data_IF_069653998567
#
_entry.id   IF_069653998567
#
_cell.length_a   1.000
_cell.length_b   1.000
_cell.length_c   1.000
_cell.angle_alpha   90.00
_cell.angle_beta   90.00
_cell.angle_gamma   90.00
#
_symmetry.space_group_name_H-M   'P 1'
#
loop_
_entity.id
_entity.type
_entity.pdbx_description
1 polymer ?
#
# COMPACT_ATOMS: atom_id res chain seq x y z
N UNK A 1 -8.21 -13.28 -10.83
CA UNK A 1 -8.07 -12.25 -9.70
C UNK A 1 -7.46 -13.01 -8.70
N UNK A 2 -6.17 -13.27 -7.97
CA UNK A 2 -5.14 -13.31 -7.20
C UNK A 2 -5.73 -14.59 -6.30
N UNK A 3 -4.92 -15.52 -6.74
CA UNK A 3 -5.08 -16.58 -5.11
C UNK A 3 -3.58 -17.04 -4.07
N UNK A 4 -3.42 -16.26 -3.05
CA UNK A 4 -2.56 -16.21 -2.79
C UNK A 4 -2.67 -16.39 -1.36
N UNK A 5 -2.90 -17.78 -0.87
CA UNK A 5 -2.83 -18.45 0.43
C UNK A 5 -1.96 -19.09 0.85
N UNK A 6 -1.63 -18.53 2.21
CA UNK A 6 -0.93 -19.51 3.09
C UNK A 6 -1.28 -19.57 4.71
N UNK A 7 -1.04 -20.25 5.25
CA UNK A 7 -1.90 -21.27 6.37
C UNK A 7 -0.77 -20.14 7.59
N UNK A 8 -2.17 -20.19 8.69
CA UNK A 8 -2.12 -19.67 9.81
C UNK A 8 -1.44 -20.26 11.17
N UNK A 9 -0.09 -19.34 11.63
CA UNK A 9 0.47 -20.43 12.82
C UNK A 9 1.62 -20.09 13.16
N UNK A 10 2.48 -19.15 12.31
CA UNK A 10 4.10 -18.56 12.40
C UNK A 10 3.71 -17.13 12.25
N UNK A 11 4.71 -16.20 12.81
CA UNK A 11 5.33 -15.03 12.78
C UNK A 11 4.46 -14.51 11.30
N UNK A 12 4.15 -13.35 11.13
CA UNK A 12 3.76 -12.25 10.22
C UNK A 12 4.86 -12.86 9.30
N UNK A 13 6.13 -13.11 8.99
CA UNK A 13 7.05 -13.24 7.68
C UNK A 13 6.74 -14.85 7.57
N UNK A 14 6.71 -15.94 8.40
CA UNK A 14 6.24 -16.97 7.75
C UNK A 14 4.78 -17.44 7.93
N UNK A 15 3.92 -16.32 7.54
CA UNK A 15 2.70 -16.54 6.86
C UNK A 15 2.95 -16.77 5.55
N UNK A 16 3.76 -16.21 4.85
CA UNK A 16 4.13 -16.03 3.59
C UNK A 16 4.94 -17.54 2.74
N UNK A 17 4.85 -18.26 3.55
CA UNK A 17 6.16 -19.76 3.13
C UNK A 17 5.40 -20.85 2.92
N UNK A 18 4.10 -21.23 2.53
CA UNK A 18 3.09 -22.12 2.39
C UNK A 18 3.10 -22.31 0.61
N UNK A 19 3.59 -23.35 0.41
CA UNK A 19 3.65 -23.91 -1.11
C UNK A 19 1.78 -24.03 -1.38
N UNK A 20 1.95 -23.91 -2.49
CA UNK A 20 0.40 -23.91 -3.52
C UNK A 20 -0.22 -25.19 -2.90
N UNK A 21 -1.66 -24.98 -2.27
CA UNK A 21 -2.78 -25.81 -2.24
C UNK A 21 -4.22 -24.86 -2.99
N UNK A 22 -4.47 -25.22 -4.41
CA UNK A 22 -5.74 -25.06 -5.03
C UNK A 22 -6.97 -25.65 -4.19
N UNK A 23 -7.65 -25.18 -3.32
CA UNK A 23 -8.55 -25.89 -2.68
C UNK A 23 -10.08 -25.39 -3.17
N UNK A 24 -10.12 -26.56 -3.76
CA UNK A 24 -11.85 -26.45 -4.45
C UNK A 24 -12.92 -26.47 -3.66
N UNK A 25 -13.63 -25.50 -3.16
CA UNK A 25 -14.75 -25.39 -1.96
C UNK A 25 -14.90 -25.14 -1.00
N UNK A 26 -15.29 -23.69 -0.37
CA UNK A 26 -15.55 -23.20 0.77
C UNK A 26 -14.89 -23.60 2.07
N UNK A 27 -13.71 -23.23 2.27
CA UNK A 27 -13.37 -22.53 3.45
C UNK A 27 -13.19 -21.10 3.69
N UNK A 28 -14.31 -20.75 4.67
CA UNK A 28 -14.65 -19.26 5.40
C UNK A 28 -13.13 -19.22 5.71
N UNK A 29 -12.49 -20.12 6.74
CA UNK A 29 -10.94 -19.77 7.41
C UNK A 29 -9.87 -20.88 6.73
N UNK A 30 -9.12 -20.30 6.72
CA UNK A 30 -7.37 -20.90 6.89
C UNK A 30 -7.54 -21.90 7.35
N UNK A 31 -7.90 -22.43 8.58
CA UNK A 31 -7.64 -22.61 10.00
C UNK A 31 -8.84 -23.02 10.79
N UNK A 32 -9.01 -23.93 11.98
CA UNK A 32 -9.74 -24.05 12.96
C UNK A 32 -9.74 -22.95 14.26
N UNK A 33 -7.79 -22.87 14.34
CA UNK A 33 -7.68 -21.83 15.11
C UNK A 33 -8.23 -20.35 14.87
N UNK A 34 -8.38 -19.71 13.70
CA UNK A 34 -8.35 -18.31 12.78
C UNK A 34 -10.54 -19.01 13.28
N UNK A 35 -11.29 -19.77 12.78
CA UNK A 35 -12.65 -19.83 12.83
C UNK A 35 -12.91 -19.82 14.49
N UNK A 36 -12.14 -19.78 15.57
CA UNK A 36 -12.23 -19.80 16.91
C UNK A 36 -12.13 -18.66 17.41
N UNK A 37 -11.01 -17.82 16.47
CA UNK A 37 -10.49 -16.40 17.14
C UNK A 37 -11.63 -15.07 16.59
N UNK A 38 -12.14 -15.69 14.92
CA UNK A 38 -13.30 -14.67 15.19
C UNK A 38 -15.11 -15.06 15.35
N UNK A 39 -14.84 -16.30 16.06
CA UNK A 39 -16.44 -16.72 16.43
C UNK A 39 -16.95 -15.82 17.44
N UNK A 40 -16.11 -14.85 18.23
CA UNK A 40 -16.87 -13.94 19.04
C UNK A 40 -17.69 -13.00 18.63
N UNK A 41 -16.44 -12.43 17.88
CA UNK A 41 -17.53 -11.24 16.74
C UNK A 41 -18.62 -11.59 15.37
N UNK A 42 -18.02 -12.62 15.06
CA UNK A 42 -18.99 -13.43 14.17
C UNK A 42 -20.59 -12.99 14.18
N UNK A 43 -20.56 -13.23 14.81
CA UNK A 43 -22.40 -12.73 14.88
C UNK A 43 -22.79 -11.49 14.36
N UNK A 44 -21.45 -10.45 15.25
CA UNK A 44 -22.07 -9.24 14.60
C UNK A 44 -21.61 -8.58 13.67
N UNK A 45 -20.78 -9.09 13.04
CA UNK A 45 -20.11 -9.08 11.12
C UNK A 45 -21.05 -9.69 10.47
N UNK A 46 -21.88 -10.76 10.99
CA UNK A 46 -23.10 -11.69 9.85
C UNK A 46 -24.36 -10.83 10.13
N UNK A 47 -24.71 -10.17 10.90
CA UNK A 47 -26.13 -9.46 11.45
C UNK A 47 -25.76 -7.99 10.79
N UNK A 48 -24.68 -7.48 10.93
CA UNK A 48 -24.53 -5.88 9.78
C UNK A 48 -25.45 -5.81 9.09
N UNK A 49 -25.94 -4.53 9.47
CA UNK A 49 -26.42 -3.73 8.43
C UNK A 49 -26.10 -3.75 6.67
N UNK A 50 -25.10 -3.39 6.91
CA UNK A 50 -24.55 -3.71 5.55
C UNK A 50 -24.58 -4.80 4.74
N UNK A 51 -24.48 -6.23 5.11
CA UNK A 51 -24.76 -7.34 5.01
C UNK A 51 -25.83 -7.76 4.43
N UNK A 52 -27.14 -6.55 4.41
CA UNK A 52 -28.35 -7.05 4.54
C UNK A 52 -28.62 -7.00 3.32
N UNK A 53 -29.44 -7.43 2.31
CA UNK A 53 -29.98 -7.59 0.64
C UNK A 53 -30.69 -6.32 0.63
N UNK A 54 -31.45 -6.18 1.62
CA UNK A 54 -32.28 -4.72 1.95
C UNK A 54 -31.42 -3.38 2.05
N UNK A 55 -30.32 -3.61 2.12
CA UNK A 55 -29.65 -2.59 2.75
C UNK A 55 -29.62 -1.39 1.86
N UNK A 56 -29.89 -0.22 1.91
CA UNK A 56 -29.74 1.29 0.86
C UNK A 56 -28.83 2.20 1.85
N UNK A 57 -28.44 3.09 1.21
CA UNK A 57 -27.72 4.29 1.29
C UNK A 57 -28.34 5.55 1.81
N UNK A 58 -27.85 6.06 3.25
CA UNK A 58 -28.53 7.11 3.76
C UNK A 58 -29.22 7.85 3.02
N UNK A 59 -29.07 8.59 2.22
CA UNK A 59 -29.75 9.47 1.70
C UNK A 59 -31.13 9.07 0.91
N UNK A 60 -31.16 7.73 -0.01
CA UNK A 60 -32.61 6.92 -0.05
C UNK A 60 -33.09 6.78 1.37
N UNK A 61 -32.43 6.15 2.52
CA UNK A 61 -34.00 5.98 3.55
C UNK A 61 -34.12 7.06 4.46
N UNK A 62 -33.37 8.55 4.44
CA UNK A 62 -33.75 9.69 4.45
C UNK A 62 -34.58 10.58 3.57
N UNK A 63 -34.76 10.16 2.39
CA UNK A 63 -35.12 10.54 1.54
C UNK A 63 -34.88 12.16 1.17
N UNK A 64 -33.21 12.29 1.46
CA UNK A 64 -33.01 13.60 1.01
C UNK A 64 -31.87 13.26 -0.56
N UNK A 65 -31.35 14.36 -0.81
CA UNK A 65 -30.77 15.00 -2.08
C UNK A 65 -28.94 14.20 -1.51
N UNK A 66 -28.44 13.47 -2.41
CA UNK A 66 -27.56 13.28 -2.11
C UNK A 66 -26.36 14.17 -2.02
N UNK A 67 -25.10 14.52 -1.45
CA UNK A 67 -24.22 15.29 -1.11
C UNK A 67 -23.33 15.63 -2.39
N UNK A 68 -23.21 14.66 -3.11
CA UNK A 68 -22.33 14.53 -3.99
C UNK A 68 -22.95 15.33 -5.49
N UNK A 69 -23.90 15.79 -5.64
CA UNK A 69 -24.88 16.55 -5.79
C UNK A 69 -25.27 17.70 -6.18
N UNK A 70 -24.75 18.09 -4.50
CA UNK A 70 -24.80 19.62 -4.08
C UNK A 70 -23.73 20.17 -5.20
N UNK A 71 -23.85 21.13 -6.02
CA UNK A 71 -23.08 22.34 -6.60
C UNK A 71 -21.88 22.20 -5.04
N UNK A 72 -20.59 22.39 -5.04
CA UNK A 72 -19.97 23.07 -4.08
C UNK A 72 -19.42 23.81 -4.71
N UNK A 73 -19.83 24.82 -3.43
CA UNK A 73 -19.88 26.27 -3.15
C UNK A 73 -18.33 26.53 -3.08
N UNK A 74 -17.42 27.33 -4.28
CA UNK A 74 -16.09 27.28 -4.00
C UNK A 74 -15.48 27.98 -3.37
N UNK A 75 -16.13 28.11 -2.18
CA UNK A 75 -15.60 28.63 -0.94
C UNK A 75 -15.93 27.75 0.41
N UNK A 76 -16.23 26.71 -0.17
CA UNK A 76 -16.02 25.73 0.85
C UNK A 76 -14.92 24.88 1.20
N UNK A 77 -14.12 24.99 2.07
CA UNK A 77 -12.83 25.23 2.26
C UNK A 77 -12.84 23.25 2.56
N UNK A 78 -12.15 22.52 1.04
CA UNK A 78 -11.50 20.95 1.09
C UNK A 78 -11.11 20.69 2.39
N UNK A 79 -11.54 19.81 2.99
CA UNK A 79 -11.50 19.19 3.88
C UNK A 79 -10.31 18.37 4.43
N UNK A 80 -9.57 18.61 3.01
CA UNK A 80 -8.28 17.66 2.27
C UNK A 80 -7.22 18.63 1.89
N UNK A 81 -7.52 19.90 2.01
CA UNK A 81 -6.58 21.27 2.02
C UNK A 81 -5.77 21.30 2.65
N UNK A 82 -4.18 21.07 1.93
CA UNK A 82 -2.95 20.68 2.97
C UNK A 82 -3.26 19.52 3.24
N UNK A 83 -3.64 18.55 2.93
CA UNK A 83 -3.49 17.22 3.27
C UNK A 83 -3.12 16.65 1.82
N UNK A 84 -1.96 15.28 2.40
CA UNK A 84 -0.76 14.73 0.98
C UNK A 84 -2.38 13.52 0.76
N UNK A 85 -2.07 13.78 -0.69
CA UNK A 85 -2.79 13.09 -1.38
C UNK A 85 -1.91 11.80 -2.08
N UNK A 86 -1.92 10.63 -1.57
CA UNK A 86 -1.14 9.71 -1.50
C UNK A 86 -1.34 9.11 -3.21
N UNK A 87 -2.13 9.02 -3.37
CA UNK A 87 -2.72 8.62 -4.87
C UNK A 87 -3.55 9.36 -5.09
N UNK A 88 -3.59 9.58 -7.02
CA UNK A 88 -4.70 10.09 -7.75
C UNK A 88 -5.89 9.15 -7.94
N UNK A 89 -6.80 9.85 -8.39
CA UNK A 89 -8.34 8.96 -8.58
C UNK A 89 -7.60 7.58 -9.85
N UNK A 90 -6.17 8.08 -10.74
CA UNK A 90 -5.84 7.14 -11.79
C UNK A 90 -5.82 5.77 -11.07
N UNK A 91 -6.10 4.76 -11.77
CA UNK A 91 -5.48 3.31 -11.89
C UNK A 91 -4.43 3.38 -12.36
N UNK A 92 -3.48 2.15 -11.84
CA UNK A 92 -1.98 1.97 -12.91
C UNK A 92 -2.17 1.61 -13.90
N UNK A 93 -1.15 2.41 -14.98
CA UNK A 93 -1.35 2.09 -16.16
C UNK A 93 -0.35 1.58 -16.62
N UNK A 94 -0.01 0.23 -17.08
CA UNK A 94 1.11 0.45 -17.79
C UNK A 94 1.38 1.24 -18.82
N UNK A 95 2.47 1.96 -19.21
CA UNK A 95 2.95 2.71 -19.81
C UNK A 95 3.22 2.64 -20.54
N UNK A 96 3.52 1.25 -21.01
CA UNK A 96 4.50 1.04 -22.74
C UNK A 96 3.19 0.20 -23.14
N UNK A 97 2.54 -1.01 -22.44
CA UNK A 97 1.89 -1.66 -23.56
C UNK A 97 2.70 -2.46 -24.51
N UNK A 98 3.61 -2.93 -24.35
CA UNK A 98 4.88 -3.41 -25.53
C UNK A 98 3.65 -4.38 -26.60
N UNK A 99 2.74 -5.30 -26.06
CA UNK A 99 2.23 -6.10 -26.98
C UNK A 99 1.00 -5.42 -28.07
N UNK A 100 0.80 -4.45 -27.30
CA UNK A 100 0.20 -3.37 -28.06
C UNK A 100 0.38 -2.68 -29.24
N UNK A 101 1.38 -1.39 -28.74
CA UNK A 101 1.57 -0.59 -29.40
C UNK A 101 3.11 -0.77 -30.19
N UNK A 102 4.19 -1.94 -29.40
CA UNK A 102 5.46 -1.96 -30.35
C UNK A 102 5.10 -3.27 -31.20
N UNK A 103 4.89 -4.54 -30.35
CA UNK A 103 4.46 -5.88 -30.69
C UNK A 103 5.94 -6.51 -31.24
N UNK A 104 6.26 -7.21 -31.74
CA UNK A 104 7.59 -7.92 -31.63
C UNK A 104 8.97 -6.95 -32.17
N UNK A 105 8.70 -5.80 -32.40
CA UNK A 105 9.67 -4.96 -33.10
C UNK A 105 10.32 -4.22 -31.87
N UNK A 106 9.64 -4.15 -30.86
CA UNK A 106 10.05 -3.74 -29.54
C UNK A 106 11.42 -3.33 -29.24
N UNK A 107 12.14 -2.01 -29.16
CA UNK A 107 13.15 -1.83 -28.52
C UNK A 107 13.93 -2.35 -27.77
N UNK A 108 15.21 -3.25 -27.43
CA UNK A 108 16.04 -4.14 -26.64
C UNK A 108 15.84 -3.44 -25.34
N UNK A 109 16.08 -1.80 -25.80
CA UNK A 109 16.38 -0.47 -24.76
C UNK A 109 14.94 0.45 -24.50
N UNK A 110 14.49 0.58 -23.46
CA UNK A 110 13.24 0.92 -22.78
C UNK A 110 13.90 1.82 -22.00
N UNK A 111 13.65 3.49 -21.98
CA UNK A 111 13.93 4.08 -21.14
C UNK A 111 12.69 4.81 -21.03
N UNK A 112 12.05 4.97 -19.70
CA UNK A 112 10.87 5.65 -18.95
C UNK A 112 10.88 6.95 -17.79
N UNK A 113 11.01 8.15 -18.31
CA UNK A 113 11.26 9.06 -17.48
C UNK A 113 10.01 9.59 -16.76
N UNK A 114 9.67 9.45 -15.37
CA UNK A 114 8.54 10.13 -14.75
C UNK A 114 8.90 11.20 -14.27
N UNK A 115 9.09 12.16 -14.58
CA UNK A 115 9.13 13.75 -13.84
C UNK A 115 7.78 13.83 -12.62
N UNK A 116 8.67 14.33 -11.44
CA UNK A 116 7.29 15.34 -10.82
C UNK A 116 6.08 14.18 -10.46
N UNK A 117 6.38 12.59 -11.11
CA UNK A 117 5.14 11.76 -10.74
C UNK A 117 5.75 11.10 -9.29
N UNK A 118 4.36 11.04 -8.26
CA UNK A 118 4.58 9.94 -7.03
C UNK A 118 4.04 8.66 -7.45
N UNK A 119 3.62 8.55 -8.44
CA UNK A 119 2.70 6.96 -8.62
C UNK A 119 3.61 5.93 -8.99
N UNK A 120 4.05 5.85 -7.87
CA UNK A 120 4.73 4.25 -8.22
C UNK A 120 4.08 2.98 -8.97
N UNK A 121 2.83 3.38 -8.73
CA UNK A 121 1.78 2.09 -9.36
C UNK A 121 2.35 1.42 -10.61
N UNK A 122 2.37 2.53 -11.57
CA UNK A 122 2.71 2.89 -12.89
C UNK A 122 3.83 2.31 -13.13
N UNK A 123 5.16 2.25 -12.34
CA UNK A 123 6.48 1.77 -12.73
C UNK A 123 6.00 -0.06 -12.59
N UNK A 124 5.40 -0.23 -10.94
CA UNK A 124 5.12 -1.49 -11.09
C UNK A 124 4.25 -2.23 -11.89
N UNK A 125 3.18 -1.66 -12.30
CA UNK A 125 2.22 -2.26 -13.51
C UNK A 125 2.87 -2.25 -14.85
N UNK A 126 3.76 -1.18 -15.06
CA UNK A 126 4.75 -1.27 -16.45
C UNK A 126 5.40 -2.76 -16.53
N UNK A 127 6.25 -2.64 -15.46
CA UNK A 127 7.58 -4.06 -15.36
C UNK A 127 6.73 -4.99 -15.20
N UNK A 128 5.85 -5.55 -14.52
CA UNK A 128 4.80 -6.92 -14.03
C UNK A 128 4.18 -7.07 -15.41
N UNK A 129 4.14 -5.90 -16.56
CA UNK A 129 3.40 -6.29 -17.94
C UNK A 129 4.15 -6.55 -19.16
N UNK A 130 5.33 -6.26 -18.89
CA UNK A 130 6.34 -6.53 -19.58
C UNK A 130 6.60 -7.93 -20.26
N UNK A 131 6.71 -8.42 -21.53
CA UNK A 131 6.69 -9.91 -21.78
C UNK A 131 7.45 -10.84 -21.19
N UNK A 132 7.35 -11.43 -21.12
CA UNK A 132 8.08 -13.27 -20.46
C UNK A 132 9.28 -13.36 -21.59
N UNK A 133 9.15 -12.53 -22.92
CA UNK A 133 10.21 -12.92 -23.85
C UNK A 133 11.08 -11.35 -23.74
N UNK A 134 10.88 -10.64 -22.86
CA UNK A 134 11.56 -8.90 -23.22
C UNK A 134 12.92 -9.70 -22.83
N UNK A 135 13.69 -9.46 -23.50
CA UNK A 135 15.30 -9.98 -23.25
C UNK A 135 16.14 -8.25 -22.94
N UNK A 136 15.56 -7.47 -23.23
CA UNK A 136 15.91 -6.17 -22.92
C UNK A 136 16.23 -5.53 -21.64
N UNK A 137 16.68 -4.03 -21.92
CA UNK A 137 17.19 -3.36 -20.59
C UNK A 137 15.80 -2.28 -20.20
N UNK A 138 15.40 -2.00 -19.71
CA UNK A 138 14.07 -2.10 -19.01
C UNK A 138 14.54 -0.43 -17.96
N UNK A 139 14.78 0.90 -17.85
CA UNK A 139 15.24 1.98 -17.23
C UNK A 139 14.55 2.76 -16.63
N UNK A 140 13.55 2.72 -15.50
CA UNK A 140 12.59 3.30 -15.08
C UNK A 140 13.31 4.46 -14.32
N UNK A 141 13.07 6.02 -14.45
CA UNK A 141 13.37 6.94 -14.07
C UNK A 141 12.37 8.12 -13.37
N UNK A 142 12.54 8.15 -11.85
CA UNK A 142 11.28 8.92 -11.04
C UNK A 142 12.13 9.66 -10.24
N UNK A 143 11.20 11.12 -10.38
CA UNK A 143 11.71 12.16 -9.47
C UNK A 143 10.32 12.54 -8.90
N UNK A 144 10.27 12.11 -7.57
CA UNK A 144 9.43 12.95 -6.54
C UNK A 144 9.74 14.15 -5.98
N UNK A 145 8.72 15.24 -6.03
CA UNK A 145 8.32 16.92 -5.68
C UNK A 145 8.27 16.62 -4.22
N UNK A 146 7.25 16.36 -4.07
CA UNK A 146 6.56 16.18 -2.30
C UNK A 146 7.39 15.08 -1.33
N UNK A 147 7.88 15.71 -0.19
CA UNK A 147 8.58 14.96 0.85
C UNK A 147 8.04 14.11 1.51
N UNK A 148 8.09 13.18 2.19
CA UNK A 148 7.19 12.05 2.77
C UNK A 148 6.97 10.85 1.92
N UNK A 149 6.29 11.38 0.76
CA UNK A 149 5.74 10.69 -0.16
C UNK A 149 6.98 9.71 -1.54
N UNK A 150 7.75 10.33 -1.53
CA UNK A 150 8.89 9.72 -1.67
C UNK A 150 9.54 9.12 -1.33
N UNK A 151 10.22 9.07 0.18
CA UNK A 151 10.71 8.23 0.99
C UNK A 151 9.89 7.16 1.26
N UNK A 152 8.97 7.08 1.21
CA UNK A 152 8.13 5.98 1.30
C UNK A 152 8.18 5.37 0.04
N UNK A 153 7.69 5.75 -1.64
CA UNK A 153 8.23 4.99 -2.18
C UNK A 153 9.56 4.46 -2.48
N UNK A 154 10.41 5.49 -1.89
CA UNK A 154 12.19 4.26 -1.71
C UNK A 154 11.70 3.03 -0.72
N UNK A 155 11.24 3.29 0.42
CA UNK A 155 11.21 2.06 0.92
C UNK A 155 11.24 0.75 0.53
N UNK A 156 9.92 1.22 -0.11
CA UNK A 156 8.77 -0.01 -1.02
C UNK A 156 10.28 -0.44 -1.98
N UNK A 157 10.69 0.31 -2.95
CA UNK A 157 11.57 -0.29 -3.82
C UNK A 157 12.76 -0.88 -2.96
N UNK A 158 13.38 -0.50 -2.02
CA UNK A 158 14.17 -1.09 -1.03
C UNK A 158 13.93 -2.48 -0.87
N UNK A 159 12.25 -2.59 -0.56
CA UNK A 159 11.59 -3.73 0.58
C UNK A 159 12.14 -4.68 -0.80
N UNK A 160 11.25 -4.19 -2.15
CA UNK A 160 11.10 -5.22 -3.08
C UNK A 160 12.95 -5.69 -3.85
N UNK A 161 13.61 -4.79 -3.49
CA UNK A 161 15.36 -5.47 -3.78
C UNK A 161 15.70 -5.91 -2.78
N UNK A 162 15.41 -6.08 -1.94
CA UNK A 162 16.06 -6.83 -0.53
C UNK A 162 15.66 -8.03 0.13
N UNK A 163 14.01 -7.99 -0.10
CA UNK A 163 13.45 -9.26 -0.08
C UNK A 163 12.74 -10.25 -1.29
N UNK A 164 12.65 -11.82 -0.52
CA UNK A 164 12.81 -12.04 -1.68
C UNK A 164 11.11 -11.77 -2.23
N UNK A 165 10.55 -12.12 -3.30
CA UNK A 165 9.03 -11.73 -3.68
C UNK A 165 7.84 -11.88 -2.70
N UNK A 166 8.21 -13.13 -2.39
CA UNK A 166 6.87 -13.77 -1.03
C UNK A 166 6.51 -13.44 0.33
N UNK A 167 7.87 -12.73 0.31
CA UNK A 167 8.23 -12.07 2.09
C UNK A 167 7.79 -10.04 1.36
N UNK A 168 8.53 -9.48 0.23
CA UNK A 168 8.63 -8.42 -0.10
C UNK A 168 6.91 -7.85 -0.63
N UNK A 169 6.28 -8.56 -1.83
CA UNK A 169 4.82 -8.30 -1.61
C UNK A 169 4.16 -7.92 -0.89
N UNK A 170 3.55 -8.67 0.41
CA UNK A 170 3.19 -8.63 1.71
C UNK A 170 3.56 -7.27 2.52
N UNK A 171 4.73 -7.36 2.45
CA UNK A 171 5.43 -6.22 3.46
C UNK A 171 5.05 -5.05 2.68
N UNK A 172 5.04 -4.94 1.35
CA UNK A 172 4.98 -3.74 0.64
C UNK A 172 3.39 -3.41 0.70
N UNK A 173 2.24 -4.38 0.49
CA UNK A 173 1.01 -3.92 0.40
C UNK A 173 0.75 -3.21 1.83
N UNK A 174 1.35 -3.77 2.75
CA UNK A 174 0.59 -3.29 4.16
C UNK A 174 1.40 -1.82 4.58
N UNK A 175 3.19 -1.62 4.30
CA UNK A 175 3.14 -0.12 3.96
C UNK A 175 2.19 0.72 3.50
N UNK A 176 1.68 0.17 2.02
CA UNK A 176 1.06 0.95 2.01
C UNK A 176 -0.04 1.16 2.09
N UNK A 177 -1.11 0.92 2.93
CA UNK A 177 -2.42 0.72 2.96
C UNK A 177 -2.57 0.65 4.45
N UNK A 178 -2.08 0.09 5.33
CA UNK A 178 -2.55 -0.35 6.15
C UNK A 178 -1.52 1.00 7.27
N UNK A 179 -2.70 1.54 8.38
CA UNK A 179 -2.44 2.40 9.35
C UNK A 179 -1.29 1.84 10.50
N UNK A 180 -1.63 0.32 10.34
CA UNK A 180 -0.63 -0.33 11.95
C UNK A 180 -0.01 -1.15 10.97
N UNK A 181 1.43 -1.96 11.01
CA UNK A 181 2.03 -3.37 10.83
C UNK A 181 2.12 -3.69 11.58
N UNK A 182 2.91 -5.65 11.54
CA UNK A 182 3.07 -6.03 12.32
C UNK A 182 4.80 -5.51 12.98
N UNK A 183 5.05 -5.61 14.57
CA UNK A 183 6.51 -4.90 14.92
C UNK A 183 7.65 -5.84 13.97
N UNK A 184 7.19 -7.45 13.91
CA UNK A 184 8.33 -8.05 12.88
C UNK A 184 8.54 -7.54 11.57
N UNK A 185 7.55 -7.20 10.77
CA UNK A 185 8.31 -6.13 9.59
C UNK A 185 8.47 -5.15 10.24
N UNK A 186 8.39 -4.51 10.93
CA UNK A 186 9.04 -2.93 11.01
C UNK A 186 10.76 -3.61 11.52
N UNK A 187 10.53 -4.21 12.24
CA UNK A 187 11.86 -5.44 12.73
C UNK A 187 12.75 -5.44 11.75
N UNK A 188 12.31 -6.24 11.00
CA UNK A 188 12.97 -6.76 9.77
C UNK A 188 13.20 -5.65 8.42
N UNK A 189 12.94 -4.73 8.23
CA UNK A 189 12.93 -3.41 7.59
C UNK A 189 13.71 -2.97 8.17
N UNK A 190 14.33 -2.44 9.71
CA UNK A 190 14.98 -1.73 10.32
C UNK A 190 16.39 -2.70 10.24
N UNK A 191 16.18 -3.84 10.38
CA UNK A 191 17.80 -4.54 10.56
C UNK A 191 18.25 -4.59 8.48
N UNK A 192 17.20 -4.56 7.63
CA UNK A 192 17.91 -5.06 6.40
C UNK A 192 17.90 -3.21 5.16
N UNK A 193 17.44 -2.51 6.11
CA UNK A 193 17.71 -0.97 4.91
C UNK A 193 18.32 0.13 5.90
N UNK A 194 18.34 0.16 7.15
CA UNK A 194 19.06 1.16 8.11
C UNK A 194 20.34 1.18 7.67
N UNK A 195 20.86 0.02 7.88
CA UNK A 195 22.20 -0.12 7.64
C UNK A 195 22.67 0.44 6.35
N UNK A 196 22.03 0.40 5.68
CA UNK A 196 22.50 0.62 3.96
C UNK A 196 22.05 2.40 4.05
N UNK A 197 20.86 3.13 4.69
CA UNK A 197 20.92 4.18 4.68
C UNK A 197 21.61 5.11 5.42
N UNK A 198 21.87 4.36 6.52
CA UNK A 198 23.53 5.11 7.55
C UNK A 198 25.00 4.99 7.05
N UNK A 199 24.97 3.77 6.15
CA UNK A 199 25.88 4.40 5.51
C UNK A 199 26.44 5.20 4.83
N UNK A 200 25.35 5.46 4.18
CA UNK A 200 25.06 7.14 3.52
C UNK A 200 24.82 8.21 4.06
N UNK A 201 24.71 8.24 5.28
CA UNK A 201 24.24 9.13 6.40
C UNK A 201 25.64 10.00 6.96
N UNK A 202 26.57 9.02 7.06
CA UNK A 202 27.73 8.51 7.49
C UNK A 202 28.53 9.29 7.12
N UNK A 203 28.68 8.85 5.55
CA UNK A 203 29.38 9.27 4.10
C UNK A 203 28.80 11.02 4.26
N UNK A 204 28.02 11.05 4.18
CA UNK A 204 27.38 12.64 4.28
C UNK A 204 27.93 13.79 5.06
N UNK A 205 28.26 13.25 6.26
CA UNK A 205 28.43 14.02 7.77
C UNK A 205 29.77 14.39 7.41
N UNK A 206 30.86 13.37 6.75
CA UNK A 206 31.97 13.48 6.52
C UNK A 206 32.24 14.72 5.12
N UNK A 207 31.74 14.35 3.85
CA UNK A 207 31.78 14.98 3.13
C UNK A 207 30.87 16.58 3.03
N UNK A 208 31.32 17.59 3.87
CA UNK A 208 30.28 18.80 4.17
C UNK A 208 29.89 19.45 2.75
N UNK A 209 30.75 19.53 1.74
CA UNK A 209 30.56 20.13 0.38
C UNK A 209 29.54 19.63 -0.55
N UNK A 210 29.46 18.10 -1.04
CA UNK A 210 28.94 17.34 -1.44
C UNK A 210 27.02 17.73 -0.96
N UNK A 211 26.01 18.27 -1.86
CA UNK A 211 24.64 18.06 -1.16
C UNK A 211 23.73 17.37 -1.99
N UNK A 212 24.51 16.38 -2.79
CA UNK A 212 23.77 15.17 -3.41
C UNK A 212 24.71 13.72 -2.93
N UNK A 213 24.10 13.18 -2.84
CA UNK A 213 24.46 11.74 -2.21
C UNK A 213 23.82 10.63 -2.89
N UNK A 214 24.60 9.56 -4.13
CA UNK A 214 24.26 8.55 -4.95
C UNK A 214 24.69 7.15 -3.87
N UNK A 215 23.70 6.45 -3.83
CA UNK A 215 23.84 4.92 -3.64
C UNK A 215 23.22 3.96 -4.94
N UNK A 216 24.46 3.25 -5.36
CA UNK A 216 24.26 2.30 -6.16
C UNK A 216 24.04 0.81 -5.41
N UNK A 217 23.03 0.19 -6.00
CA UNK A 217 23.03 -1.12 -5.00
C UNK A 217 22.34 -2.35 -6.45
N UNK A 218 22.79 -3.44 -6.56
CA UNK A 218 23.32 -4.24 -7.88
C UNK A 218 22.45 -5.67 -7.02
N UNK A 219 21.42 -6.33 -7.64
CA UNK A 219 21.29 -7.77 -7.24
C UNK A 219 20.63 -8.33 -8.94
N UNK A 220 21.81 -9.23 -9.07
CA UNK A 220 21.42 -10.34 -10.71
C UNK A 220 21.60 -9.07 -11.01
N UNK A 221 20.29 -9.33 -12.34
CA UNK A 221 20.32 -8.33 -13.46
C UNK A 221 19.52 -6.64 -13.07
N UNK A 222 19.32 -6.43 -11.76
CA UNK A 222 18.88 -5.54 -11.62
C UNK A 222 19.16 -4.37 -10.59
N UNK A 223 19.56 -3.14 -11.03
CA UNK A 223 19.72 -2.26 -10.44
C UNK A 223 19.10 -1.11 -10.10
N UNK A 224 19.45 -0.76 -8.62
CA UNK A 224 18.46 0.27 -7.83
C UNK A 224 19.24 1.48 -7.76
N UNK A 225 19.51 2.72 -8.27
CA UNK A 225 19.96 3.97 -8.36
C UNK A 225 19.23 4.87 -7.42
N UNK A 226 19.62 5.46 -6.19
CA UNK A 226 18.93 6.08 -5.33
C UNK A 226 20.27 7.63 -5.80
N UNK A 227 19.58 8.86 -5.65
CA UNK A 227 20.16 9.78 -6.02
C UNK A 227 18.96 11.09 -4.99
N UNK A 228 19.62 11.58 -3.42
CA UNK A 228 19.27 12.01 -2.68
C UNK A 228 20.37 13.42 -2.30
N UNK A 229 19.01 14.31 -1.81
CA UNK A 229 19.92 15.34 -0.66
C UNK A 229 20.49 14.58 0.91
N UNK A 230 21.03 15.57 1.29
CA UNK A 230 21.69 14.87 3.04
C UNK A 230 20.46 15.23 3.57
N UNK A 231 19.64 15.93 3.35
CA UNK A 231 18.22 16.27 4.33
C UNK A 231 17.36 15.06 3.96
N UNK A 232 17.30 14.50 2.71
CA UNK A 232 16.82 13.53 2.45
C UNK A 232 16.82 12.36 2.56
N UNK A 233 17.73 11.72 2.60
CA UNK A 233 18.58 10.47 3.11
C UNK A 233 18.77 10.25 4.96
N UNK A 234 18.67 12.22 5.54
CA UNK A 234 18.17 12.17 6.91
C UNK A 234 16.74 11.63 7.89
N UNK A 235 15.69 12.23 6.12
CA UNK A 235 14.22 11.96 6.67
C UNK A 235 14.17 10.46 6.62
N UNK A 236 14.67 9.80 5.30
CA UNK A 236 14.30 8.28 4.92
C UNK A 236 14.88 7.92 6.65
N UNK A 237 15.99 7.97 7.11
CA UNK A 237 16.49 7.48 7.91
C UNK A 237 15.42 7.14 9.45
N UNK A 238 15.04 8.76 9.35
CA UNK A 238 14.07 9.17 10.67
C UNK A 238 12.84 8.35 10.50
N UNK A 239 12.53 8.27 8.90
CA UNK A 239 11.20 7.52 9.19
C UNK A 239 10.96 6.10 9.23
N UNK A 240 11.77 5.23 8.65
CA UNK A 240 12.09 4.01 9.46
C UNK A 240 12.24 3.81 10.87
N UNK A 241 12.55 4.94 11.51
CA UNK A 241 12.48 4.60 13.14
C UNK A 241 11.76 5.54 14.06
N UNK A 242 10.52 5.51 13.11
CA UNK A 242 9.04 5.82 13.64
C UNK A 242 9.25 6.34 14.98
N UNK A 243 8.84 8.06 14.87
CA UNK A 243 9.00 8.81 16.05
C UNK A 243 8.29 8.16 17.00
N UNK A 244 8.68 8.34 18.04
CA UNK A 244 8.27 7.97 19.89
C UNK A 244 6.82 8.14 20.00
N UNK A 245 6.29 9.65 19.56
CA UNK A 245 5.45 9.95 19.84
C UNK A 245 4.19 9.79 18.93
N UNK A 246 4.95 9.40 18.22
CA UNK A 246 3.18 8.85 17.36
C UNK A 246 2.60 6.95 18.01
N UNK A 247 1.53 7.36 18.46
CA UNK A 247 1.14 6.40 19.05
C UNK A 247 -0.10 5.32 18.05
N UNK A 248 -0.31 4.31 18.31
CA UNK A 248 -1.42 3.08 17.57
C UNK A 248 -2.41 4.15 16.97
N UNK A 249 -3.20 4.66 18.13
CA UNK A 249 -4.65 5.00 17.79
C UNK A 249 -4.39 6.51 17.47
N UNK A 250 -3.59 7.41 17.08
CA UNK A 250 -3.25 8.35 16.42
C UNK A 250 -3.13 8.04 14.80
N UNK A 251 -2.29 6.85 14.58
CA UNK A 251 -2.04 6.75 13.54
C UNK A 251 -3.13 5.95 12.69
N UNK A 252 -4.24 4.82 13.18
CA UNK A 252 -5.30 4.90 12.89
C UNK A 252 -6.48 5.61 12.38
N UNK A 253 -6.53 6.91 13.67
CA UNK A 253 -7.29 8.26 13.56
C UNK A 253 -6.98 9.02 12.40
N UNK A 254 -5.76 9.06 12.44
CA UNK A 254 -5.37 9.82 11.10
C UNK A 254 -5.77 9.04 9.77
N UNK A 255 -5.79 8.02 9.41
CA UNK A 255 -6.20 7.01 8.62
C UNK A 255 -7.32 7.61 8.45
N UNK A 256 -8.26 7.37 9.77
CA UNK A 256 -9.84 7.28 9.66
C UNK A 256 -10.53 8.58 9.09
N UNK A 257 -9.63 9.53 9.73
CA UNK A 257 -9.85 11.19 9.21
C UNK A 257 -9.66 11.58 7.64
N UNK A 258 -9.25 10.30 6.94
CA UNK A 258 -8.95 10.71 5.56
C UNK A 258 -10.26 9.54 4.70
N UNK A 259 -9.99 8.54 5.85
CA UNK A 259 -10.75 6.69 4.19
C UNK A 259 -12.22 7.21 4.78
N UNK A 260 -12.97 7.90 6.03
CA UNK A 260 -14.22 7.80 6.86
C UNK A 260 -14.59 8.96 7.22
N UNK A 261 -14.11 10.67 6.41
CA UNK A 261 -14.65 11.72 6.36
C UNK A 261 -15.80 11.80 6.10
N UNK A 262 -16.60 12.37 7.13
CA UNK A 262 -18.21 12.17 7.14
C UNK A 262 -18.67 13.40 6.13
N UNK A 263 -18.22 14.28 5.81
CA UNK A 263 -18.35 14.43 4.44
C UNK A 263 -18.39 14.27 2.69
N UNK A 264 -17.45 12.62 3.18
CA UNK A 264 -17.86 11.61 2.14
C UNK A 264 -18.52 10.43 2.51
N UNK A 265 -19.69 10.41 3.02
CA UNK A 265 -20.26 9.68 3.67
C UNK A 265 -21.41 8.92 2.11
N UNK A 266 -21.54 10.05 1.61
CA UNK A 266 -22.50 9.89 0.37
C UNK A 266 -22.06 8.99 -1.11
N UNK A 267 -21.08 9.75 -0.84
CA UNK A 267 -19.74 8.83 -2.20
C UNK A 267 -19.75 7.24 -2.05
N UNK A 268 -18.93 6.97 -0.24
CA UNK A 268 -18.83 5.89 0.03
C UNK A 268 -20.25 4.84 0.25
N UNK A 269 -21.33 5.40 0.22
CA UNK A 269 -22.34 4.52 0.30
C UNK A 269 -22.64 4.26 -0.74
N UNK A 270 -22.42 4.91 -1.66
CA UNK A 270 -23.06 5.20 -3.26
C UNK A 270 -22.31 3.96 -3.64
N UNK A 271 -20.56 3.80 -3.31
CA UNK A 271 -19.57 2.38 -3.91
C UNK A 271 -19.89 1.39 -3.39
N UNK A 272 -20.41 1.31 -1.65
CA UNK A 272 -21.08 0.44 -1.36
C UNK A 272 -22.54 -0.03 -1.60
N UNK A 273 -23.22 0.59 -2.64
CA UNK A 273 -24.40 -0.15 -2.74
C UNK A 273 -24.51 -0.61 -3.90
N UNK A 274 -22.96 -0.48 -4.93
CA UNK A 274 -22.84 -1.19 -5.76
C UNK A 274 -21.71 -2.52 -5.48
N UNK A 275 -21.43 -3.15 -4.55
CA UNK A 275 -20.83 -3.78 -4.15
C UNK A 275 -21.80 -5.31 -3.47
N UNK A 276 -21.49 -6.64 -3.85
CA UNK A 276 -22.42 -7.77 -3.29
C UNK A 276 -22.60 -7.72 -1.41
N UNK A 277 -23.46 -7.75 -0.85
CA UNK A 277 -23.85 -7.86 0.73
C UNK A 277 -22.50 -7.51 1.39
N UNK A 278 -21.63 -9.14 1.24
CA UNK A 278 -20.68 -8.73 2.52
C UNK A 278 -19.42 -8.32 1.63
N UNK A 279 -19.24 -7.60 0.65
CA UNK A 279 -18.13 -7.16 -0.04
C UNK A 279 -18.28 -5.36 0.73
N UNK A 280 -19.59 -5.11 1.20
CA UNK A 280 -19.69 -3.86 1.86
C UNK A 280 -18.77 -3.69 3.19
N UNK A 281 -18.34 -4.96 3.83
CA UNK A 281 -18.15 -5.12 5.01
C UNK A 281 -16.85 -5.42 5.08
N UNK A 282 -16.34 -5.97 4.16
CA UNK A 282 -14.75 -6.46 3.89
C UNK A 282 -14.51 -5.01 3.36
N UNK A 283 -14.95 -3.84 2.24
CA UNK A 283 -14.57 -2.83 2.21
C UNK A 283 -14.68 -1.85 3.57
N UNK A 284 -15.85 -2.28 4.36
CA UNK A 284 -15.60 -0.92 5.49
C UNK A 284 -14.32 -1.46 6.27
N UNK A 285 -14.19 -2.22 6.73
CA UNK A 285 -13.24 -3.09 7.55
C UNK A 285 -11.78 -2.69 6.89
N UNK A 286 -11.46 -2.90 5.75
CA UNK A 286 -10.35 -2.26 5.32
C UNK A 286 -10.49 -0.62 5.07
N UNK A 287 -11.71 -0.13 4.74
CA UNK A 287 -11.34 1.62 5.27
C UNK A 287 -10.79 2.01 6.83
N UNK A 288 -11.25 1.09 7.43
CA UNK A 288 -10.89 1.54 9.34
C UNK A 288 -9.66 0.95 9.27
N UNK A 289 -8.91 0.36 8.70
CA UNK A 289 -7.46 -0.14 9.51
C UNK A 289 -6.52 -0.19 8.26
N UNK A 290 -6.77 -0.22 6.89
CA UNK A 290 -6.07 -0.40 5.64
C UNK A 290 -5.34 -1.82 5.67
N UNK A 291 -6.06 -2.95 6.41
CA UNK A 291 -4.98 -4.36 6.63
C UNK A 291 -5.65 -5.14 5.50
N UNK A 292 -5.29 -5.61 4.43
CA UNK A 292 -5.44 -6.26 3.17
C UNK A 292 -5.22 -7.86 4.23
N UNK A 293 -6.30 -9.20 4.70
CA UNK A 293 -6.23 -9.67 4.98
C UNK A 293 -7.90 -10.75 4.84
N UNK A 294 -7.69 -11.60 4.71
CA UNK A 294 -9.20 -12.48 5.05
C UNK A 294 -9.97 -12.14 6.12
N UNK A 295 -11.43 -11.96 5.91
CA UNK A 295 -12.34 -11.33 6.28
C UNK A 295 -11.98 -11.38 7.96
N UNK A 296 -11.92 -13.22 8.35
CA UNK A 296 -11.73 -12.83 9.79
C UNK A 296 -10.83 -13.80 10.49
N UNK A 297 -9.46 -13.23 9.76
CA UNK A 297 -8.19 -13.24 10.28
C UNK A 297 -8.36 -12.06 11.52
N UNK A 298 -7.54 -12.89 12.61
CA UNK A 298 -6.98 -11.43 13.30
C UNK A 298 -5.85 -10.66 12.63
N UNK A 299 -5.94 -9.74 13.50
CA UNK A 299 -5.71 -8.49 13.10
C UNK A 299 -5.31 -7.89 14.66
N UNK A 300 -4.49 -8.62 15.68
CA UNK A 300 -4.24 -7.89 16.74
C UNK A 300 -2.70 -8.12 16.91
N UNK A 301 -1.99 -8.97 15.83
CA UNK A 301 -0.36 -8.61 15.43
C UNK A 301 -0.32 -7.16 15.07
N UNK A 302 -1.30 -6.30 14.27
CA UNK A 302 -0.77 -4.86 13.68
C UNK A 302 -0.95 -4.25 14.45
N UNK A 303 0.12 -3.74 15.68
CA UNK A 303 -0.08 -2.70 16.60
C UNK A 303 0.94 -2.37 16.12
N UNK A 304 1.81 -1.61 15.39
CA UNK A 304 2.76 -0.64 15.29
C UNK A 304 2.59 0.22 14.23
N UNK A 305 2.61 1.53 14.72
CA UNK A 305 2.60 2.61 13.73
C UNK A 305 3.45 1.94 12.21
N UNK A 306 2.77 2.35 11.28
CA UNK A 306 3.13 2.52 9.81
C UNK A 306 4.51 3.55 9.61
N UNK A 307 5.66 3.15 9.18
CA UNK A 307 6.75 4.54 9.28
C UNK A 307 6.34 5.35 8.45
#
# INVERSE_FOLDING_TARGET
MWPLLPSCGKSPIDLFKSPHRVLTKSTQYCCKDCQKEHWPTHKEDCNNALARETWKPDWHTEDRNPTFFENRDPSDLDSNAGKISWWGSMPALDLLKLDANEGQDASPNMRVLLISSHDIRNIVETIARLPDTYSGQCEMVMSGIQPGMFEQNIILLLTAFHFPPEDAAPIIIHLWYSALIPLSILSALRIKLLPLIEEVCSEAVRKRRRRIFKRVLKKNKASLHLALLRDEWERLRTSLQCPERFSPTEATRSRQSVTLANKKVDELHRGLYAQPRHWRLATMKFRRDGILLPFGCSRKEFDTPNP
#
